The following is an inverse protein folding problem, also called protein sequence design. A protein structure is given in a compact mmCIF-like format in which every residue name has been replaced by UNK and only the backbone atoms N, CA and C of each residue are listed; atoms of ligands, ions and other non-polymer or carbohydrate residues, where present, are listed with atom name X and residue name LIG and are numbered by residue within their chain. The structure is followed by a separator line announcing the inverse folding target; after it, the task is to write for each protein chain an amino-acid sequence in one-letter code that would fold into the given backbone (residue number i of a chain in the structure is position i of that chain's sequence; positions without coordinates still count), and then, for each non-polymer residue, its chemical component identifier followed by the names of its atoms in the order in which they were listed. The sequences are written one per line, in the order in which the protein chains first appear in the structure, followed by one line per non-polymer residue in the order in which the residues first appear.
data_IF_570568057043
#
_entry.id   IF_570568057043
#
_cell.length_a   1.000
_cell.length_b   1.000
_cell.length_c   1.000
_cell.angle_alpha   90.00
_cell.angle_beta   90.00
_cell.angle_gamma   90.00
#
_symmetry.space_group_name_H-M   'P 1'
#
loop_
_entity.id
_entity.type
_entity.pdbx_description
1 polymer ?
#
# COMPACT_ATOMS: atom_id res chain seq x y z
N UNK A 1 6.39 45.88 2.40
CA UNK A 1 6.18 44.99 0.79
C UNK A 1 5.98 43.70 0.98
N UNK A 2 4.63 43.20 0.77
CA UNK A 2 4.47 41.97 0.55
C UNK A 2 4.66 41.73 -0.77
N UNK A 3 5.46 39.94 -0.25
CA UNK A 3 5.99 39.33 -1.86
C UNK A 3 4.71 38.56 -2.14
N UNK A 4 3.84 38.21 -2.85
CA UNK A 4 2.77 37.50 -3.10
C UNK A 4 3.25 36.23 -3.64
N UNK A 5 3.82 35.49 -3.26
CA UNK A 5 3.79 33.87 -3.22
C UNK A 5 2.62 33.11 -4.15
N UNK A 6 2.85 33.46 -5.25
CA UNK A 6 1.98 32.70 -6.49
C UNK A 6 1.92 31.30 -6.19
N UNK A 7 0.61 30.80 -5.66
CA UNK A 7 0.58 29.74 -5.73
C UNK A 7 0.19 29.14 -7.32
N UNK A 8 1.46 28.29 -7.51
CA UNK A 8 1.79 28.13 -9.47
C UNK A 8 0.34 26.72 -9.56
N UNK A 9 -0.86 26.81 -9.15
CA UNK A 9 -1.29 25.84 -9.66
C UNK A 9 -1.33 25.28 -11.03
N UNK A 10 -0.99 23.74 -11.56
CA UNK A 10 -0.80 23.33 -12.42
C UNK A 10 -1.35 23.46 -13.25
N UNK A 11 -1.11 23.58 -14.50
CA UNK A 11 -1.93 23.95 -16.28
C UNK A 11 -2.92 22.90 -16.71
N UNK A 12 -3.12 23.13 -17.49
CA UNK A 12 -4.21 22.09 -17.81
C UNK A 12 -3.54 20.59 -18.55
N UNK A 13 -2.41 20.88 -18.90
CA UNK A 13 -1.26 19.86 -19.62
C UNK A 13 -0.73 19.30 -18.62
N UNK A 14 -0.68 19.75 -17.82
CA UNK A 14 0.25 19.46 -16.74
C UNK A 14 -0.64 18.40 -15.88
N UNK A 15 -2.36 18.95 -15.54
CA UNK A 15 -3.10 18.26 -15.41
C UNK A 15 -3.54 17.05 -15.90
N UNK A 16 -3.57 16.95 -17.31
CA UNK A 16 -4.45 15.85 -18.10
C UNK A 16 -2.74 14.79 -18.53
N UNK A 17 -2.04 15.43 -18.12
CA UNK A 17 -0.44 14.30 -18.01
C UNK A 17 -0.23 13.85 -16.86
N UNK A 18 -0.80 14.10 -15.43
CA UNK A 18 -0.89 13.85 -14.65
C UNK A 18 -2.21 12.88 -14.40
N UNK A 19 -3.31 12.73 -14.64
CA UNK A 19 -4.13 11.98 -15.19
C UNK A 19 -3.79 10.73 -16.29
N UNK A 20 -3.00 11.05 -16.80
CA UNK A 20 -2.77 9.72 -18.22
C UNK A 20 -1.92 8.91 -17.04
N UNK A 21 -0.73 9.51 -16.73
CA UNK A 21 0.07 8.53 -15.89
C UNK A 21 -0.64 7.89 -14.60
N UNK A 22 -1.43 8.46 -14.20
CA UNK A 22 -2.54 7.81 -13.02
C UNK A 22 -3.21 6.29 -13.69
N UNK A 23 -3.85 7.00 -15.26
CA UNK A 23 -4.48 5.80 -16.21
C UNK A 23 -3.45 4.83 -16.09
N UNK A 24 -2.88 5.18 -16.67
CA UNK A 24 -1.28 3.85 -16.81
C UNK A 24 -1.17 3.08 -15.55
N UNK A 25 -1.25 3.89 -14.47
CA UNK A 25 -0.46 3.31 -13.19
C UNK A 25 -1.84 1.88 -12.75
N UNK A 26 -3.40 2.82 -13.02
CA UNK A 26 -4.02 1.84 -12.35
C UNK A 26 -4.25 0.19 -13.22
N UNK A 27 -3.62 0.58 -14.96
CA UNK A 27 -4.23 -0.26 -15.52
C UNK A 27 -3.21 -1.82 -15.70
N UNK A 28 -1.66 -0.70 -15.50
CA UNK A 28 -0.77 -1.88 -14.92
C UNK A 28 -0.76 -2.65 -13.53
N UNK A 29 -1.65 -1.99 -12.82
CA UNK A 29 -1.68 -2.82 -11.77
C UNK A 29 -2.61 -3.75 -11.88
N UNK A 30 -3.68 -3.41 -12.37
CA UNK A 30 -4.88 -4.73 -12.61
C UNK A 30 -3.43 -5.83 -14.15
N UNK A 31 -3.11 -5.43 -14.62
CA UNK A 31 -2.54 -6.26 -15.82
C UNK A 31 -1.61 -6.93 -14.87
N UNK A 32 -0.22 -6.13 -13.90
CA UNK A 32 0.67 -7.12 -13.42
C UNK A 32 0.18 -8.26 -12.39
N UNK A 33 -1.64 -7.66 -11.75
CA UNK A 33 -1.93 -9.00 -10.81
C UNK A 33 -2.23 -10.07 -11.42
N UNK A 34 -2.69 -9.80 -12.69
CA UNK A 34 -3.83 -10.84 -13.92
C UNK A 34 -2.65 -11.78 -14.22
N UNK A 35 -1.13 -11.08 -15.13
CA UNK A 35 -0.46 -11.89 -15.48
C UNK A 35 0.96 -12.14 -15.08
N UNK A 36 1.08 -11.08 -14.23
CA UNK A 36 2.59 -11.09 -13.67
C UNK A 36 3.43 -9.66 -14.27
N UNK A 37 4.32 -9.14 -13.73
CA UNK A 37 5.16 -8.22 -13.96
C UNK A 37 6.06 -8.91 -15.61
N UNK A 38 6.52 -10.04 -15.43
CA UNK A 38 7.00 -10.43 -16.87
C UNK A 38 6.14 -10.75 -17.86
N UNK A 39 4.81 -11.43 -17.73
CA UNK A 39 3.78 -11.34 -18.61
C UNK A 39 3.43 -9.99 -19.45
N UNK A 40 3.44 -8.93 -18.70
CA UNK A 40 2.91 -7.87 -19.87
C UNK A 40 4.24 -7.31 -20.24
N UNK A 41 3.63 -6.54 -21.40
CA UNK A 41 4.07 -5.44 -22.32
C UNK A 41 3.78 -4.31 -22.56
N UNK A 42 4.68 -3.02 -22.40
CA UNK A 42 3.97 -1.51 -22.53
C UNK A 42 3.18 -1.78 -23.98
N UNK A 43 3.20 -2.08 -24.77
CA UNK A 43 2.38 -2.41 -25.61
C UNK A 43 0.80 -2.77 -25.22
N UNK A 44 0.96 -3.75 -24.36
CA UNK A 44 -0.51 -3.83 -23.48
C UNK A 44 -0.79 -3.06 -22.79
N UNK A 45 -0.13 -2.26 -21.56
CA UNK A 45 -0.28 -1.23 -20.84
C UNK A 45 -0.77 0.35 -22.20
N UNK A 46 -0.17 0.39 -23.11
CA UNK A 46 -0.75 1.37 -23.80
C UNK A 46 -2.04 1.24 -24.43
N UNK A 47 -2.22 -0.10 -25.32
CA UNK A 47 -3.60 -0.72 -25.80
C UNK A 47 -5.01 -0.77 -24.36
N UNK A 48 -4.73 -1.46 -23.07
CA UNK A 48 -5.38 -0.68 -22.36
C UNK A 48 -5.65 0.47 -22.01
N UNK A 49 -5.19 1.58 -21.90
CA UNK A 49 -5.43 3.19 -22.06
C UNK A 49 -5.80 3.54 -23.04
N UNK A 50 -5.93 3.26 -24.26
CA UNK A 50 -6.10 3.81 -25.58
C UNK A 50 -5.34 4.55 -25.98
N UNK A 51 -3.89 4.17 -26.01
CA UNK A 51 -2.74 4.82 -26.20
C UNK A 51 -2.08 4.32 -27.25
N UNK A 52 -1.01 4.38 -28.07
CA UNK A 52 -0.02 3.80 -28.59
C UNK A 52 1.08 3.30 -27.60
N UNK A 53 1.82 2.24 -27.99
CA UNK A 53 3.07 1.77 -26.97
C UNK A 53 4.61 2.63 -26.90
N UNK A 54 4.67 3.60 -27.90
CA UNK A 54 5.33 4.64 -27.68
C UNK A 54 5.08 6.20 -26.84
N UNK A 55 3.91 6.08 -27.00
CA UNK A 55 3.13 7.44 -26.05
C UNK A 55 3.29 6.69 -24.50
N UNK A 56 3.65 5.04 -24.19
CA UNK A 56 3.64 5.23 -23.28
C UNK A 56 4.74 5.81 -22.22
N UNK A 57 6.20 6.00 -23.13
CA UNK A 57 7.15 6.21 -23.07
C UNK A 57 7.61 7.48 -22.31
N UNK A 58 6.73 8.58 -23.08
CA UNK A 58 6.18 10.03 -22.69
C UNK A 58 5.95 10.17 -20.91
N UNK A 59 5.32 9.26 -20.49
CA UNK A 59 5.16 8.81 -18.82
C UNK A 59 6.11 8.35 -18.31
N UNK A 60 6.51 6.88 -18.67
CA UNK A 60 7.49 5.71 -17.93
C UNK A 60 8.71 5.72 -19.32
N UNK A 61 9.78 5.88 -18.21
CA UNK A 61 11.54 5.25 -19.31
C UNK A 61 11.36 3.69 -19.35
N UNK A 62 10.19 2.92 -19.32
CA UNK A 62 10.28 1.60 -19.63
C UNK A 62 9.43 1.11 -18.66
N UNK A 63 8.87 -0.05 -18.87
CA UNK A 63 7.95 -1.39 -17.80
C UNK A 63 8.71 -1.19 -16.35
N UNK A 64 9.79 -1.55 -16.17
CA UNK A 64 10.69 -1.42 -14.76
C UNK A 64 10.12 -0.05 -13.95
N UNK A 65 9.92 1.30 -14.59
CA UNK A 65 9.84 2.59 -14.10
C UNK A 65 8.45 2.60 -13.35
N UNK A 66 7.19 1.67 -14.50
CA UNK A 66 6.12 1.69 -14.09
C UNK A 66 5.76 0.49 -12.99
N UNK A 67 6.79 -0.43 -12.54
CA UNK A 67 6.68 -1.55 -11.28
C UNK A 67 6.85 -0.53 -10.16
N UNK A 68 8.50 -0.19 -10.63
CA UNK A 68 9.16 0.90 -9.43
C UNK A 68 7.94 1.80 -8.67
N UNK A 69 7.12 2.49 -9.71
CA UNK A 69 6.11 3.48 -8.94
C UNK A 69 5.33 2.79 -8.38
N UNK A 70 4.61 1.87 -8.97
CA UNK A 70 3.52 1.27 -8.34
C UNK A 70 4.10 0.53 -6.73
N UNK A 71 5.15 0.20 -6.73
CA UNK A 71 5.44 -0.35 -5.57
C UNK A 71 5.95 0.68 -4.50
N UNK A 72 6.69 1.81 -5.08
CA UNK A 72 7.29 2.56 -3.99
C UNK A 72 6.06 3.73 -3.65
N UNK A 73 4.94 4.13 -4.38
CA UNK A 73 4.05 4.81 -4.19
C UNK A 73 3.40 4.45 -3.08
N UNK A 74 2.77 3.02 -3.15
CA UNK A 74 2.05 2.12 -2.12
C UNK A 74 2.74 2.38 -1.21
N UNK A 75 3.94 1.86 -1.20
CA UNK A 75 4.77 1.88 0.38
C UNK A 75 5.01 3.13 1.09
N UNK A 76 5.00 4.33 0.57
CA UNK A 76 4.75 5.70 1.14
C UNK A 76 3.25 5.69 1.33
N UNK A 77 2.26 5.70 0.31
CA UNK A 77 0.76 5.48 0.75
C UNK A 77 0.71 4.81 2.30
N UNK A 78 0.82 3.89 2.55
CA UNK A 78 0.86 3.26 3.45
C UNK A 78 1.30 3.57 4.74
N UNK A 79 2.67 4.05 4.56
CA UNK A 79 3.54 4.66 5.88
C UNK A 79 2.94 5.83 5.55
N UNK A 80 2.46 7.19 5.45
CA UNK A 80 2.01 8.17 5.76
C UNK A 80 0.61 8.06 5.77
N UNK A 81 -0.58 6.98 5.42
CA UNK A 81 -1.23 6.86 6.06
C UNK A 81 -1.33 6.04 7.50
N UNK A 82 -0.87 5.17 7.72
CA UNK A 82 0.08 5.02 9.07
C UNK A 82 0.38 6.15 10.45
N UNK A 83 1.34 6.84 9.86
CA UNK A 83 1.59 8.34 10.52
C UNK A 83 0.68 9.14 10.90
N UNK A 84 -0.63 9.10 9.91
CA UNK A 84 -2.00 10.34 9.69
C UNK A 84 -2.82 9.13 10.85
N UNK A 85 -2.89 8.44 11.17
CA UNK A 85 -3.74 7.22 11.92
C UNK A 85 -2.75 6.81 13.23
N UNK A 86 -1.87 7.44 13.58
CA UNK A 86 -0.98 7.96 14.54
C UNK A 86 -0.91 9.27 15.45
N UNK A 87 -1.23 10.18 14.85
CA UNK A 87 -0.72 11.47 14.71
C UNK A 87 -1.49 12.43 16.06
N UNK A 88 -3.03 11.76 16.36
CA UNK A 88 -3.42 11.97 17.76
C UNK A 88 -3.24 11.25 19.16
N UNK A 89 -2.30 10.53 18.92
CA UNK A 89 -2.23 9.81 20.18
C UNK A 89 -3.40 9.54 20.62
N UNK A 90 -2.76 9.03 21.99
CA UNK A 90 -4.15 7.84 22.58
C UNK A 90 -3.72 6.70 23.47
N UNK A 91 -4.66 5.85 23.76
CA UNK A 91 -4.06 4.75 24.57
C UNK A 91 -3.49 4.20 23.40
N UNK A 92 -3.21 3.19 23.91
CA UNK A 92 -2.27 2.11 22.72
C UNK A 92 -3.02 1.15 21.73
N UNK A 93 -4.23 0.54 22.77
CA UNK A 93 -5.49 0.03 21.91
C UNK A 93 -5.92 1.09 21.08
N UNK A 94 -6.63 2.29 21.54
CA UNK A 94 -7.07 2.95 20.05
C UNK A 94 -6.31 3.33 19.01
N UNK A 95 -5.04 3.39 19.09
CA UNK A 95 -3.95 4.04 18.55
C UNK A 95 -3.84 2.96 17.26
N UNK A 96 -4.19 1.36 17.65
CA UNK A 96 -3.47 0.24 17.44
C UNK A 96 -5.12 0.39 16.31
N UNK A 97 -6.17 0.04 16.77
CA UNK A 97 -7.61 0.20 16.33
C UNK A 97 -7.55 1.13 15.30
N UNK A 98 -7.26 2.56 15.06
CA UNK A 98 -7.04 3.46 13.88
C UNK A 98 -6.08 2.86 13.04
N UNK A 99 -4.83 1.80 13.28
CA UNK A 99 -3.82 1.48 12.11
C UNK A 99 -4.38 0.30 11.87
N UNK A 100 -5.16 -0.24 12.51
CA UNK A 100 -6.01 -1.68 11.54
C UNK A 100 -6.92 -1.48 10.97
N UNK A 101 -7.86 -0.20 11.60
CA UNK A 101 -8.78 0.68 10.56
C UNK A 101 -8.53 1.15 8.94
N UNK A 102 -7.49 1.97 9.09
CA UNK A 102 -6.64 1.75 8.22
C UNK A 102 -6.31 0.77 7.29
N UNK A 103 -5.21 -0.04 7.76
CA UNK A 103 -5.10 -0.84 6.72
C UNK A 103 -5.79 -1.98 6.27
N UNK A 104 -6.78 -2.12 7.12
CA UNK A 104 -7.85 -3.06 6.57
C UNK A 104 -8.61 -2.54 5.48
N UNK A 105 -8.82 -1.22 5.34
CA UNK A 105 -9.37 -0.31 4.18
C UNK A 105 -8.22 -0.28 2.92
N UNK A 106 -7.25 -0.09 3.48
CA UNK A 106 -6.18 -0.23 2.07
C UNK A 106 -6.48 -1.68 1.47
N UNK A 107 -6.05 -2.35 2.48
CA UNK A 107 -6.01 -3.61 2.15
C UNK A 107 -7.43 -4.58 0.71
N UNK A 108 -8.62 -3.77 1.46
CA UNK A 108 -9.98 -4.22 0.63
C UNK A 108 -10.17 -3.39 -0.72
N UNK A 109 -9.23 -2.24 -0.93
CA UNK A 109 -9.66 -1.04 -1.54
C UNK A 109 -8.14 -1.60 -2.58
N UNK A 110 -7.58 -2.07 -2.49
CA UNK A 110 -6.75 -2.52 -3.43
C UNK A 110 -6.02 -3.93 -3.07
N UNK A 111 -6.33 -4.41 -3.26
CA UNK A 111 -6.35 -6.42 -3.71
C UNK A 111 -5.48 -6.16 -4.81
N UNK A 112 -5.38 -5.74 -5.30
CA UNK A 112 -4.51 -6.02 -6.50
C UNK A 112 -2.62 -5.62 -6.30
N UNK A 113 -2.77 -4.39 -6.27
CA UNK A 113 -1.43 -3.92 -5.93
C UNK A 113 -0.87 -5.16 -4.27
N UNK A 114 -1.30 -5.06 -3.95
CA UNK A 114 -0.78 -5.99 -2.86
C UNK A 114 -0.90 -7.61 -3.50
N UNK A 115 -1.07 -8.44 -4.45
CA UNK A 115 -1.02 -9.36 -5.14
C UNK A 115 0.57 -8.92 -6.19
N UNK A 116 0.60 -8.08 -6.57
CA UNK A 116 1.45 -7.42 -7.51
C UNK A 116 2.70 -7.48 -6.30
N UNK A 117 2.55 -6.73 -4.96
CA UNK A 117 3.81 -6.53 -4.36
C UNK A 117 4.83 -8.22 -4.25
N UNK A 118 3.15 -8.97 -3.67
CA UNK A 118 3.52 -10.03 -2.79
C UNK A 118 4.67 -11.17 -3.91
N UNK A 119 4.38 -11.19 -5.48
CA UNK A 119 5.01 -11.69 -6.37
C UNK A 119 6.24 -11.35 -6.87
N UNK A 120 5.85 -9.51 -7.07
CA UNK A 120 6.90 -9.21 -7.70
C UNK A 120 7.82 -8.33 -7.31
N UNK A 121 7.77 -8.00 -6.34
CA UNK A 121 8.81 -6.93 -5.09
C UNK A 121 10.32 -7.41 -5.47
N UNK A 122 10.40 -8.69 -5.54
CA UNK A 122 12.11 -9.16 -5.89
C UNK A 122 12.60 -8.48 -7.31
N UNK A 123 11.69 -7.99 -8.18
CA UNK A 123 11.75 -7.40 -9.74
C UNK A 123 12.01 -6.32 -9.58
N UNK A 124 11.94 -5.43 -8.64
CA UNK A 124 12.76 -4.42 -7.88
C UNK A 124 13.81 -4.26 -8.42
N UNK A 125 15.38 -3.15 -9.08
CA UNK A 125 16.24 -2.94 -8.57
C UNK A 125 16.94 -2.87 -7.28
N UNK A 126 18.01 -3.27 -6.55
CA UNK A 126 18.35 -3.22 -5.09
C UNK A 126 18.06 -1.72 -4.61
N UNK A 127 18.64 -0.65 -5.22
CA UNK A 127 18.00 0.70 -4.62
C UNK A 127 16.91 0.74 -4.08
N UNK A 128 15.48 0.91 -5.04
CA UNK A 128 14.38 0.75 -5.27
C UNK A 128 13.62 -0.04 -3.81
N UNK A 129 14.19 -1.52 -4.07
CA UNK A 129 13.93 -2.51 -3.24
C UNK A 129 14.61 -2.38 -1.66
N UNK A 130 15.27 -1.59 -1.52
CA UNK A 130 15.88 -1.44 -0.21
C UNK A 130 15.18 0.15 0.83
N UNK A 131 14.65 0.69 -0.80
CA UNK A 131 13.59 2.12 -0.93
C UNK A 131 11.92 1.63 0.27
N UNK A 132 11.57 0.42 -0.61
CA UNK A 132 10.09 -0.24 -0.07
C UNK A 132 10.40 -0.94 1.11
N UNK A 133 12.04 -1.53 1.43
CA UNK A 133 11.77 -2.28 2.49
C UNK A 133 12.08 -1.23 3.77
N UNK A 134 12.83 -0.19 3.59
CA UNK A 134 12.91 1.09 4.61
C UNK A 134 11.18 1.62 4.99
N UNK A 135 10.67 2.00 4.16
CA UNK A 135 9.27 2.34 4.06
C UNK A 135 8.57 1.37 4.83
N UNK A 136 8.47 0.02 4.31
CA UNK A 136 7.82 -0.74 5.53
C UNK A 136 7.60 -1.10 6.94
N UNK A 137 9.18 -1.04 6.98
CA UNK A 137 10.09 -1.32 8.35
C UNK A 137 9.47 -0.25 8.88
N UNK A 138 9.77 1.33 8.61
CA UNK A 138 9.26 2.34 9.64
C UNK A 138 8.11 2.01 9.40
N UNK A 139 6.68 1.59 8.76
CA UNK A 139 5.50 1.31 8.96
C UNK A 139 5.02 -0.03 9.97
N UNK A 140 5.77 -0.78 10.14
CA UNK A 140 6.11 -1.41 10.97
C UNK A 140 6.48 -1.14 12.42
N UNK A 141 7.16 -0.34 12.31
CA UNK A 141 7.15 0.78 13.51
C UNK A 141 6.76 1.62 14.38
N UNK A 142 5.59 2.03 13.55
CA UNK A 142 4.30 2.53 14.37
C UNK A 142 3.63 1.18 15.13
N UNK A 143 3.39 0.20 14.40
CA UNK A 143 2.32 -0.44 15.18
C UNK A 143 3.32 -1.24 15.94
N UNK A 144 4.24 -1.73 16.03
CA UNK A 144 5.74 -1.53 17.17
C UNK A 144 5.78 -0.95 18.42
N UNK A 145 5.74 0.14 18.17
CA UNK A 145 5.99 1.14 19.04
C UNK A 145 4.65 1.30 20.25
N UNK A 146 3.33 0.91 19.63
CA UNK A 146 2.40 1.19 20.27
C UNK A 146 1.84 -0.48 20.73
N UNK A 147 2.47 -1.48 20.33
CA UNK A 147 2.70 -3.10 20.78
C UNK A 147 3.32 -3.05 22.53
N UNK A 148 4.67 -2.57 22.26
CA UNK A 148 5.67 -2.21 23.06
C UNK A 148 4.74 -1.44 24.66
N UNK A 149 4.16 -0.94 24.34
CA UNK A 149 3.37 0.18 25.42
C UNK A 149 2.18 -0.95 26.17
N UNK A 150 1.68 -1.13 25.03
CA UNK A 150 0.49 -2.50 25.60
C UNK A 150 0.70 -3.61 25.78
N UNK A 151 2.22 -4.11 25.72
CA UNK A 151 2.20 -5.55 26.41
C UNK A 151 3.50 -5.36 26.56
N UNK A 152 4.54 -4.55 28.00
CA UNK A 152 5.74 -3.77 28.10
C UNK A 152 6.58 -5.15 28.32
N UNK A 153 6.01 -6.28 28.93
CA UNK A 153 6.82 -7.47 28.90
C UNK A 153 7.39 -8.79 28.17
N UNK A 154 6.74 -8.20 26.74
CA UNK A 154 6.78 -8.86 26.02
C UNK A 154 8.33 -8.53 25.20
N UNK A 155 9.26 -9.47 24.22
CA UNK A 155 10.10 -8.52 23.58
C UNK A 155 10.23 -8.00 22.38
N UNK A 156 10.82 -7.16 21.74
CA UNK A 156 11.16 -6.31 20.60
C UNK A 156 10.60 -7.56 19.46
N UNK A 157 10.95 -8.62 19.04
CA UNK A 157 11.12 -9.99 17.90
C UNK A 157 9.44 -10.21 18.35
N UNK A 158 8.64 -10.42 19.17
CA UNK A 158 7.42 -10.74 19.79
C UNK A 158 6.20 -9.74 18.96
N UNK A 159 7.30 -8.34 19.63
CA UNK A 159 5.85 -6.93 19.18
C UNK A 159 5.92 -7.26 17.40
N UNK A 160 7.17 -7.31 16.71
CA UNK A 160 7.28 -7.64 15.68
C UNK A 160 6.41 -9.07 14.58
N UNK A 161 6.87 -9.81 15.65
CA UNK A 161 5.92 -11.81 15.17
C UNK A 161 4.73 -10.52 14.67
N UNK A 162 4.25 -10.25 16.02
CA UNK A 162 2.66 -9.88 16.25
C UNK A 162 2.10 -9.12 15.10
N UNK A 163 2.59 -8.23 14.97
CA UNK A 163 2.61 -7.25 13.54
C UNK A 163 2.61 -7.89 12.86
N UNK A 164 3.30 -8.67 11.99
CA UNK A 164 3.47 -9.15 10.77
C UNK A 164 2.16 -10.24 10.34
N UNK A 165 1.90 -11.44 11.66
CA UNK A 165 0.86 -11.71 11.73
C UNK A 165 -0.63 -11.37 11.19
N UNK A 166 -0.76 -9.73 12.15
CA UNK A 166 -1.67 -9.68 11.96
C UNK A 166 -1.39 -8.79 10.24
N UNK A 167 -0.85 -8.48 10.19
CA UNK A 167 -0.66 -8.09 8.30
C UNK A 167 -1.32 -8.91 7.67
N UNK A 168 -0.57 -10.43 7.72
CA UNK A 168 -0.82 -11.45 6.83
C UNK A 168 -2.34 -11.84 7.01
N UNK A 169 -2.83 -11.16 7.97
CA UNK A 169 -4.42 -11.45 8.47
C UNK A 169 -5.24 -10.32 6.90
N UNK A 170 -4.55 -9.69 7.39
CA UNK A 170 -5.50 -7.95 6.70
C UNK A 170 -5.20 -8.15 5.38
N UNK A 171 -4.07 -8.71 4.83
CA UNK A 171 -3.64 -8.72 3.29
C UNK A 171 -4.07 -10.12 2.53
N UNK A 172 -4.73 -11.17 3.64
CA UNK A 172 -5.19 -12.42 2.83
C UNK A 172 -6.67 -11.73 2.11
N UNK A 173 -6.84 -10.43 2.17
CA UNK A 173 -7.63 -10.42 1.41
C UNK A 173 -7.71 -10.03 -0.12
N UNK A 174 -6.72 -9.91 -0.21
CA UNK A 174 -5.95 -9.85 -1.77
C UNK A 174 -6.14 -11.56 -2.57
N UNK A 175 -6.34 -12.34 -1.85
CA UNK A 175 -6.37 -13.63 -2.07
C UNK A 175 -8.22 -13.89 -2.17
N UNK A 176 -8.60 -13.71 -1.38
CA UNK A 176 -10.08 -13.87 -0.77
C UNK A 176 -11.32 -12.64 -1.46
N UNK A 177 -10.92 -12.03 -1.56
CA UNK A 177 -11.91 -10.99 -2.32
C UNK A 177 -12.96 -11.07 -3.89
N UNK A 178 -12.14 -11.87 -4.49
CA UNK A 178 -12.27 -12.17 -5.99
C UNK A 178 -13.66 -13.51 -5.30
N UNK A 179 -14.77 -13.61 -4.21
CA UNK A 179 -15.41 -14.32 -3.75
C UNK A 179 -16.73 -13.44 -4.14
N UNK A 180 -17.44 -13.50 -5.03
CA UNK A 180 -18.86 -12.91 -4.78
C UNK A 180 -19.92 -12.86 -4.33
N UNK A 181 -19.71 -13.57 -3.00
CA UNK A 181 -20.76 -13.86 -2.42
C UNK A 181 -20.56 -13.20 -0.68
N UNK A 182 -19.66 -11.98 -0.41
CA UNK A 182 -19.53 -11.45 0.92
C UNK A 182 -19.45 -9.73 0.43
N UNK A 183 -20.40 -10.02 1.29
CA UNK A 183 -20.36 -8.14 1.10
C UNK A 183 -19.53 -7.13 1.88
N UNK A 184 -18.75 -6.35 1.09
CA UNK A 184 -17.60 -5.79 1.55
C UNK A 184 -17.55 -5.31 3.50
N UNK A 185 -18.81 -5.15 3.57
CA UNK A 185 -19.05 -4.26 4.81
C UNK A 185 -18.49 -5.07 5.95
N UNK A 186 -19.03 -6.18 5.47
CA UNK A 186 -19.22 -7.30 7.01
C UNK A 186 -17.75 -8.09 6.87
N UNK A 187 -17.01 -8.24 5.86
CA UNK A 187 -15.64 -8.37 5.86
C UNK A 187 -14.51 -7.58 6.13
N UNK A 188 -14.73 -6.07 6.11
CA UNK A 188 -14.04 -5.21 7.23
C UNK A 188 -14.38 -5.53 8.87
N UNK A 189 -15.35 -5.43 8.85
CA UNK A 189 -15.49 -5.56 10.20
C UNK A 189 -15.19 -6.78 10.82
N UNK A 190 -15.54 -8.17 10.32
CA UNK A 190 -14.84 -9.44 11.14
C UNK A 190 -12.93 -9.24 10.94
N UNK A 191 -12.45 -8.76 9.96
CA UNK A 191 -11.17 -8.73 9.97
C UNK A 191 -10.58 -7.54 11.13
N UNK A 192 -10.98 -6.32 11.49
CA UNK A 192 -10.92 -5.19 12.48
C UNK A 192 -11.29 -6.54 13.76
N UNK A 193 -11.98 -7.28 13.46
CA UNK A 193 -12.70 -8.09 15.01
C UNK A 193 -11.06 -9.32 15.81
N UNK A 194 -11.00 -9.70 14.29
CA UNK A 194 -9.79 -10.72 14.27
C UNK A 194 -8.31 -9.89 14.94
N UNK A 195 -7.77 -8.99 13.48
CA UNK A 195 -6.95 -8.00 14.00
C UNK A 195 -6.68 -7.15 15.82
N UNK A 196 -7.53 -6.92 16.26
CA UNK A 196 -7.36 -6.43 17.35
C UNK A 196 -7.58 -7.61 18.55
N UNK A 197 -8.43 -8.44 17.74
CA UNK A 197 -8.35 -9.80 19.13
C UNK A 197 -6.77 -10.71 18.75
N UNK A 198 -6.25 -10.80 18.25
CA UNK A 198 -5.07 -10.59 17.86
C UNK A 198 -3.61 -9.76 18.44
N UNK A 199 -4.19 -8.50 18.59
CA UNK A 199 -3.29 -7.50 19.18
C UNK A 199 -3.12 -7.56 20.36
N UNK A 200 -4.54 -7.94 21.00
CA UNK A 200 -4.96 -8.13 22.40
C UNK A 200 -4.50 -8.81 23.45
N UNK A 201 -4.30 -10.22 22.59
CA UNK A 201 -3.91 -11.74 23.23
C UNK A 201 -2.58 -11.48 24.00
N UNK A 202 -2.78 -12.10 25.37
CA UNK A 202 -1.25 -11.75 26.11
C UNK A 202 -0.55 -12.74 25.84
N UNK A 203 0.76 -12.27 26.21
CA UNK A 203 2.00 -12.95 26.12
C UNK A 203 2.10 -13.97 27.13
N UNK A 204 1.82 -15.73 26.81
CA UNK A 204 2.05 -16.43 27.44
C UNK A 204 3.44 -16.94 28.44
#
# INVERSE_FOLDING_TARGET
MSRYQATNEPTERERAKAERREALLREATRLFALHGYAGVSLEDLGAACGISGPAVYRHFAGKQAVLIALLVDMSKDIYDGGLKATEDGGEPMEVLARLVDFHTDFSLSRPDILQVQDRDLKSLPKSELQLVRKLQNAYIGLWTAQLAKLHPEATAPSHRFRAHAVFGLLNSTAHSAHSPRTKKSGMKALLTQMALAALATPVG
#
